data_IF_758211496613
#
_entry.id   IF_758211496613
#
_cell.length_a   1.000
_cell.length_b   1.000
_cell.length_c   1.000
_cell.angle_alpha   90.00
_cell.angle_beta   90.00
_cell.angle_gamma   90.00
#
_symmetry.space_group_name_H-M   'P 1'
#
loop_
_entity.id
_entity.type
_entity.pdbx_description
1 polymer ?
#
# COMPACT_ATOMS: atom_id res chain seq x y z
N UNK A 1 -13.33 -11.14 -18.59
CA UNK A 1 -12.57 -9.79 -19.42
C UNK A 1 -12.69 -8.33 -18.03
N UNK A 2 -13.33 -8.05 -17.27
CA UNK A 2 -13.39 -7.03 -16.51
C UNK A 2 -12.56 -7.33 -15.04
N UNK A 3 -12.76 -9.19 -14.85
CA UNK A 3 -11.47 -9.40 -14.11
C UNK A 3 -10.76 -9.56 -14.15
N UNK A 4 -9.69 -9.79 -15.54
CA UNK A 4 -8.32 -9.35 -15.91
C UNK A 4 -8.20 -7.66 -15.52
N UNK A 5 -9.30 -6.74 -15.86
CA UNK A 5 -8.72 -5.70 -15.67
C UNK A 5 -8.06 -5.10 -14.29
N UNK A 6 -8.24 -5.68 -13.34
CA UNK A 6 -7.91 -5.24 -11.80
C UNK A 6 -7.02 -6.13 -11.42
N UNK A 7 -6.20 -7.13 -12.19
CA UNK A 7 -5.49 -8.08 -12.33
C UNK A 7 -5.52 -8.95 -10.81
N UNK A 8 -6.67 -9.67 -10.79
CA UNK A 8 -6.73 -10.35 -9.51
C UNK A 8 -6.96 -11.89 -10.12
N UNK A 9 -6.50 -12.78 -8.97
CA UNK A 9 -7.00 -14.53 -9.56
C UNK A 9 -8.10 -14.62 -8.62
N UNK A 10 -8.76 -15.92 -9.04
CA UNK A 10 -10.20 -16.43 -8.30
C UNK A 10 -10.41 -16.30 -6.81
N UNK A 11 -9.26 -16.16 -6.22
CA UNK A 11 -8.99 -16.32 -4.82
C UNK A 11 -8.86 -14.70 -4.51
N UNK A 12 -8.06 -14.20 -4.97
CA UNK A 12 -8.11 -12.44 -5.09
C UNK A 12 -9.65 -12.40 -4.85
N UNK A 13 -10.24 -12.27 -5.54
CA UNK A 13 -11.36 -11.89 -5.89
C UNK A 13 -12.53 -12.65 -4.59
N UNK A 14 -12.89 -13.48 -4.13
CA UNK A 14 -12.96 -14.27 -3.19
C UNK A 14 -12.90 -13.44 -1.60
N UNK A 15 -11.05 -12.91 -1.80
CA UNK A 15 -10.80 -12.33 -0.85
C UNK A 15 -11.37 -10.69 -0.60
N UNK A 16 -10.83 -10.17 -1.72
CA UNK A 16 -11.65 -8.67 -2.19
C UNK A 16 -12.82 -8.88 -1.80
N UNK A 17 -14.28 -9.34 -1.97
CA UNK A 17 -15.63 -9.43 -1.69
C UNK A 17 -15.42 -9.36 -0.34
N UNK A 18 -14.80 -10.16 0.74
CA UNK A 18 -14.85 -10.25 2.31
C UNK A 18 -14.20 -9.17 2.73
N UNK A 19 -13.00 -8.83 2.37
CA UNK A 19 -12.09 -7.48 2.79
C UNK A 19 -13.32 -6.10 2.29
N UNK A 20 -13.95 -6.18 1.18
CA UNK A 20 -15.00 -4.94 1.05
C UNK A 20 -16.23 -4.81 1.74
N UNK A 21 -16.54 -5.97 2.00
CA UNK A 21 -18.20 -6.57 2.91
C UNK A 21 -17.43 -6.48 4.31
N UNK A 22 -16.65 -6.54 4.69
CA UNK A 22 -15.57 -6.14 6.63
C UNK A 22 -15.88 -4.50 6.56
N UNK A 23 -15.31 -4.28 5.53
CA UNK A 23 -14.96 -2.59 5.64
C UNK A 23 -16.42 -2.14 5.33
N UNK A 24 -17.58 -2.52 4.42
CA UNK A 24 -18.78 -1.67 4.73
C UNK A 24 -19.61 -2.30 5.46
N UNK A 25 -19.99 -3.15 6.25
CA UNK A 25 -20.68 -3.68 7.43
C UNK A 25 -19.75 -3.39 8.82
N UNK A 26 -18.20 -2.68 8.74
CA UNK A 26 -17.98 -2.32 10.00
C UNK A 26 -18.05 -1.03 9.90
N UNK A 27 -18.24 -0.15 9.21
CA UNK A 27 -17.06 1.19 8.78
C UNK A 27 -18.43 1.90 9.38
N UNK A 28 -19.53 1.82 9.84
CA UNK A 28 -20.73 2.76 10.01
C UNK A 28 -20.77 3.73 9.58
N UNK A 29 -20.82 5.07 10.14
CA UNK A 29 -21.43 6.10 9.08
C UNK A 29 -20.32 6.33 7.83
N UNK A 30 -19.11 6.11 8.30
CA UNK A 30 -18.31 5.87 7.24
C UNK A 30 -18.11 5.34 5.96
N UNK A 31 -18.81 4.10 5.98
CA UNK A 31 -18.37 2.93 5.43
C UNK A 31 -18.01 3.12 4.41
N UNK A 32 -19.04 4.01 3.31
CA UNK A 32 -18.94 3.71 2.21
C UNK A 32 -17.52 4.80 1.43
N UNK A 33 -17.26 5.91 2.23
CA UNK A 33 -15.88 6.86 2.26
C UNK A 33 -14.87 5.67 2.35
N UNK A 34 -14.62 4.79 3.62
CA UNK A 34 -13.61 3.91 3.14
C UNK A 34 -13.66 2.70 2.46
N UNK A 35 -14.95 2.22 1.92
CA UNK A 35 -14.52 1.31 0.73
C UNK A 35 -14.22 2.32 -0.50
N UNK A 36 -14.68 3.44 -0.89
CA UNK A 36 -14.24 4.10 -2.19
C UNK A 36 -12.75 4.64 -1.80
N UNK A 37 -12.21 5.10 -0.65
CA UNK A 37 -10.86 4.84 -0.82
C UNK A 37 -10.10 3.80 -0.75
N UNK A 38 -10.48 2.58 -0.56
CA UNK A 38 -9.85 0.82 -1.06
C UNK A 38 -9.73 0.91 -2.15
N UNK A 39 -11.29 1.26 -2.76
CA UNK A 39 -11.46 1.15 -4.31
C UNK A 39 -9.96 2.60 -4.98
N UNK A 40 -9.72 3.51 -4.72
CA UNK A 40 -8.92 4.25 -5.20
C UNK A 40 -7.38 3.59 -5.09
N UNK A 41 -7.21 3.04 -4.01
CA UNK A 41 -6.09 2.05 -3.87
C UNK A 41 -6.21 1.19 -4.65
N UNK A 42 -6.94 0.14 -4.96
CA UNK A 42 -7.62 -0.88 -5.86
C UNK A 42 -6.91 -0.57 -7.59
N UNK A 43 -7.87 0.65 -7.50
CA UNK A 43 -7.65 1.14 -9.15
C UNK A 43 -6.30 1.91 -9.64
N UNK A 44 -5.64 3.02 -8.54
CA UNK A 44 -4.62 3.20 -9.15
C UNK A 44 -3.67 2.11 -8.21
N UNK A 45 -3.24 1.89 -7.72
CA UNK A 45 -2.40 0.12 -7.60
C UNK A 45 -2.35 -0.58 -9.00
N UNK A 46 -3.03 -1.08 -9.37
CA UNK A 46 -3.92 -1.88 -10.46
C UNK A 46 -3.43 -1.11 -12.16
N UNK A 47 -3.28 0.36 -12.03
CA UNK A 47 -2.57 0.96 -13.21
C UNK A 47 -1.44 0.78 -13.13
N UNK A 48 -0.56 0.99 -11.93
CA UNK A 48 0.98 1.30 -11.95
C UNK A 48 1.32 -0.38 -12.46
N UNK A 49 0.49 -1.48 -11.59
CA UNK A 49 1.12 -2.73 -11.96
C UNK A 49 1.17 -2.94 -13.67
N UNK A 50 0.26 -2.44 -14.82
CA UNK A 50 -0.04 -2.52 -15.49
C UNK A 50 0.76 -1.92 -16.67
N UNK A 51 1.40 -0.30 -16.02
CA UNK A 51 2.53 0.59 -16.41
C UNK A 51 4.01 -0.64 -16.92
N UNK A 52 4.45 -0.52 -17.91
CA UNK A 52 5.92 -0.85 -17.94
C UNK A 52 5.77 -2.39 -17.97
N UNK A 53 4.73 -3.02 -18.20
CA UNK A 53 4.79 -4.61 -18.28
C UNK A 53 5.26 -5.53 -18.96
N UNK A 54 5.55 -5.18 -19.89
CA UNK A 54 6.67 -6.06 -21.06
C UNK A 54 7.98 -5.97 -20.61
N UNK A 55 7.95 -4.84 -20.15
CA UNK A 55 9.59 -4.13 -19.75
C UNK A 55 9.90 -5.42 -17.98
N UNK A 56 8.49 -5.41 -16.95
CA UNK A 56 8.41 -6.35 -16.16
C UNK A 56 9.05 -7.88 -16.32
N UNK A 57 7.98 -8.25 -17.34
CA UNK A 57 7.72 -9.55 -17.75
C UNK A 57 9.26 -10.17 -18.61
N UNK A 58 9.99 -8.78 -19.03
CA UNK A 58 11.32 -9.28 -19.60
C UNK A 58 12.19 -9.73 -18.77
N UNK A 59 12.00 -9.11 -17.18
CA UNK A 59 12.79 -9.30 -16.80
C UNK A 59 12.66 -10.11 -15.32
N UNK A 60 11.34 -10.93 -15.63
CA UNK A 60 11.27 -11.83 -14.93
C UNK A 60 10.21 -11.19 -13.09
N UNK A 61 9.91 -10.27 -13.13
CA UNK A 61 9.04 -9.46 -12.15
C UNK A 61 8.03 -8.94 -12.12
N UNK A 62 7.05 -9.28 -12.90
CA UNK A 62 6.13 -9.38 -13.18
C UNK A 62 4.77 -10.00 -12.41
N UNK A 63 4.11 -9.62 -11.46
CA UNK A 63 3.38 -10.75 -10.73
C UNK A 63 2.11 -10.25 -11.58
N UNK A 64 1.56 -11.82 -12.06
CA UNK A 64 0.31 -11.79 -12.98
C UNK A 64 -0.79 -12.79 -11.39
N UNK A 65 -2.15 -11.01 -11.37
CA UNK A 65 -2.74 -11.27 -10.53
C UNK A 65 -2.50 -11.15 -9.27
N UNK A 66 -2.91 -10.27 -7.95
CA UNK A 66 -3.28 -10.43 -7.14
C UNK A 66 -3.89 -11.27 -6.20
N UNK A 67 -3.06 -12.19 -5.24
CA UNK A 67 -3.64 -13.51 -4.75
C UNK A 67 -4.42 -13.50 -3.72
N UNK A 68 -5.16 -14.00 -2.76
CA UNK A 68 -5.95 -14.03 -1.45
C UNK A 68 -4.84 -13.32 -0.93
N UNK A 69 -3.76 -14.10 -0.25
CA UNK A 69 -2.80 -13.35 0.18
C UNK A 69 -2.22 -12.15 0.46
N UNK A 70 -2.24 -11.29 -0.60
CA UNK A 70 -2.15 -9.68 -0.90
C UNK A 70 -2.69 -9.21 -0.05
N UNK A 71 -4.30 -9.58 -1.01
CA UNK A 71 -5.69 -9.04 -0.65
C UNK A 71 -5.76 -8.93 0.93
N UNK A 72 -5.29 -9.88 1.76
CA UNK A 72 -5.42 -9.99 2.76
C UNK A 72 -4.46 -9.00 3.68
N UNK A 73 -3.25 -9.26 3.66
CA UNK A 73 -2.31 -8.59 3.87
C UNK A 73 -2.45 -7.18 3.56
N UNK A 74 -3.08 -6.30 2.56
CA UNK A 74 -3.50 -4.71 2.49
C UNK A 74 -4.91 -4.66 3.08
N UNK A 75 -5.48 -5.77 3.28
CA UNK A 75 -7.21 -5.49 4.09
C UNK A 75 -7.23 -5.29 5.87
N UNK A 76 -6.32 -6.24 5.93
CA UNK A 76 -6.14 -6.78 7.21
C UNK A 76 -6.01 -5.23 8.20
N UNK A 77 -5.55 -4.75 8.31
CA UNK A 77 -4.20 -3.37 9.14
C UNK A 77 -5.84 -2.38 8.93
N UNK A 78 -6.15 -2.08 7.49
CA UNK A 78 -7.09 -0.99 7.44
C UNK A 78 -8.67 -1.62 8.15
N UNK A 79 -9.27 -3.09 8.33
CA UNK A 79 -10.25 -4.26 9.00
C UNK A 79 -9.74 -3.52 10.29
N UNK A 80 -9.18 -4.00 11.39
CA UNK A 80 -8.03 -3.56 12.36
C UNK A 80 -8.40 -2.10 12.97
N UNK A 81 -7.59 -1.07 12.08
CA UNK A 81 -8.15 0.29 12.17
C UNK A 81 -9.79 0.69 12.62
N UNK A 82 -10.74 0.21 11.46
CA UNK A 82 -11.79 0.29 11.98
C UNK A 82 -13.21 -0.40 12.92
N UNK A 83 -12.18 -1.36 13.12
CA UNK A 83 -12.96 -2.06 14.63
C UNK A 83 -12.46 -1.36 15.90
N UNK A 84 -11.33 -0.40 15.43
CA UNK A 84 -10.91 -0.20 16.61
C UNK A 84 -11.24 1.44 17.10
N UNK A 85 -12.27 1.97 15.84
CA UNK A 85 -12.56 3.14 15.50
C UNK A 85 -11.30 4.36 15.32
N UNK A 86 -10.25 3.62 14.78
CA UNK A 86 -9.49 4.79 14.80
C UNK A 86 -9.32 5.07 12.87
N UNK A 87 -9.95 6.15 12.39
CA UNK A 87 -9.40 6.91 10.90
C UNK A 87 -8.50 6.86 10.41
N UNK A 88 -8.08 7.54 12.07
CA UNK A 88 -6.68 8.10 10.85
C UNK A 88 -5.44 6.54 10.68
N UNK A 89 -5.48 5.71 11.98
CA UNK A 89 -4.89 4.39 11.36
C UNK A 89 -4.69 3.78 10.12
N UNK A 90 -6.46 4.29 9.32
CA UNK A 90 -6.80 3.75 8.45
C UNK A 90 -6.18 4.27 7.22
N UNK A 91 -6.30 5.77 7.29
CA UNK A 91 -5.49 6.60 6.35
C UNK A 91 -4.55 6.60 6.27
N UNK A 92 -3.49 5.98 7.46
CA UNK A 92 -2.07 5.91 7.27
C UNK A 92 -1.86 4.28 6.60
N UNK A 93 -2.66 3.24 7.21
CA UNK A 93 -2.71 2.36 6.16
C UNK A 93 -2.56 1.98 4.82
N UNK A 94 -3.67 2.19 4.19
CA UNK A 94 -4.06 3.22 3.21
C UNK A 94 -2.71 3.53 2.34
N UNK A 95 -2.28 4.61 2.70
CA UNK A 95 -1.40 5.50 1.98
C UNK A 95 -0.38 5.03 2.26
N UNK A 96 0.36 3.77 3.23
CA UNK A 96 1.47 3.25 2.98
C UNK A 96 1.36 1.90 2.01
N UNK A 97 0.76 1.23 2.08
CA UNK A 97 0.22 0.30 0.97
C UNK A 97 0.06 0.55 -0.46
N UNK A 98 -0.68 2.09 -0.42
CA UNK A 98 -0.74 2.78 -1.86
C UNK A 98 0.79 3.13 -2.41
N UNK A 99 1.49 3.41 -1.48
CA UNK A 99 2.95 4.38 -1.38
C UNK A 99 3.91 2.93 -1.73
N UNK A 100 3.60 1.80 -1.10
CA UNK A 100 4.40 0.59 -1.86
C UNK A 100 3.97 -0.12 -3.08
N UNK A 101 3.26 0.14 -3.10
CA UNK A 101 2.48 -0.69 -4.71
C UNK A 101 3.09 0.35 -5.74
N UNK A 102 2.90 1.79 -5.71
CA UNK A 102 3.76 2.57 -6.35
C UNK A 102 5.44 2.67 -6.56
N UNK A 103 5.68 2.26 -5.23
CA UNK A 103 6.96 2.12 -5.05
C UNK A 103 8.11 1.07 -5.88
N UNK A 104 7.25 -0.14 -5.64
CA UNK A 104 8.25 -1.19 -6.19
C UNK A 104 7.26 -1.19 -7.85
N UNK A 105 6.36 -0.97 -7.84
CA UNK A 105 5.86 -1.06 -9.36
C UNK A 105 6.56 -0.41 -10.58
N UNK A 106 6.83 1.02 -10.24
CA UNK A 106 7.32 2.29 -10.75
C UNK A 106 8.91 1.97 -10.78
N UNK A 107 9.32 1.37 -9.20
CA UNK A 107 11.01 1.70 -9.03
C UNK A 107 11.35 0.50 -10.09
N UNK A 108 10.70 -0.70 -9.99
CA UNK A 108 11.31 -1.92 -11.14
C UNK A 108 11.89 -1.15 -12.45
N UNK A 109 11.11 0.06 -13.19
CA UNK A 109 11.30 0.23 -14.06
C UNK A 109 12.25 0.78 -14.18
N UNK A 110 12.74 1.24 -13.69
CA UNK A 110 14.07 2.52 -13.75
C UNK A 110 15.48 2.50 -12.76
N UNK A 111 16.22 3.22 -12.62
CA UNK A 111 17.13 3.25 -11.73
C UNK A 111 18.03 2.17 -11.27
N UNK A 112 19.01 2.08 -10.65
CA UNK A 112 19.97 1.07 -9.84
C UNK A 112 19.14 0.36 -8.42
N UNK A 113 18.68 -0.67 -7.99
CA UNK A 113 18.03 -0.75 -6.58
C UNK A 113 19.43 -0.71 -5.74
N UNK A 114 19.38 -0.11 -4.30
CA UNK A 114 20.02 -0.45 -3.87
C UNK A 114 19.54 -1.18 -2.18
N UNK A 115 20.03 -2.48 -1.88
CA UNK A 115 19.15 -3.23 -0.91
C UNK A 115 19.85 -2.57 0.51
N UNK A 116 18.76 -2.60 1.26
CA UNK A 116 18.55 -1.31 2.80
C UNK A 116 19.81 -2.20 3.42
N UNK A 117 19.56 -3.95 3.74
CA UNK A 117 20.73 -4.49 4.73
C UNK A 117 21.81 -4.05 4.37
N UNK A 118 22.85 -3.73 3.63
CA UNK A 118 24.09 -3.42 3.31
C UNK A 118 24.37 -2.14 2.57
N UNK A 119 23.31 -1.79 1.83
CA UNK A 119 23.74 -0.47 0.92
C UNK A 119 24.28 -0.75 -0.05
N UNK A 120 24.16 -1.80 -0.79
CA UNK A 120 24.86 -2.05 -1.79
C UNK A 120 23.92 -2.04 -2.90
N UNK A 121 24.39 -1.79 -4.26
CA UNK A 121 23.23 -2.53 -5.46
C UNK A 121 22.87 -3.70 -5.72
N UNK A 122 21.31 -3.87 -6.37
CA UNK A 122 20.35 -5.15 -5.95
C UNK A 122 20.15 -5.32 -7.29
N UNK A 123 19.54 -6.48 -7.74
CA UNK A 123 18.66 -7.11 -9.11
C UNK A 123 17.32 -6.50 -8.36
N UNK A 124 17.05 -5.45 -9.64
CA UNK A 124 15.44 -5.75 -10.02
C UNK A 124 14.29 -6.65 -9.22
N UNK A 125 13.57 -6.33 -8.36
CA UNK A 125 12.31 -7.00 -7.91
C UNK A 125 13.50 -7.75 -6.29
N UNK A 126 14.53 -7.59 -5.91
CA UNK A 126 14.94 -7.49 -4.57
C UNK A 126 14.34 -7.10 -3.55
N UNK A 127 13.72 -7.95 -2.92
CA UNK A 127 12.79 -7.33 -1.89
C UNK A 127 13.93 -6.84 -0.66
N UNK A 128 13.33 -5.83 -0.29
CA UNK A 128 14.29 -4.79 0.19
C UNK A 128 15.30 -4.06 -0.11
N UNK A 129 15.26 -3.97 -1.57
CA UNK A 129 15.62 -3.14 -2.31
C UNK A 129 14.38 -1.75 -3.07
N UNK A 130 15.53 -0.73 -2.38
CA UNK A 130 14.80 0.95 -2.74
C UNK A 130 15.47 1.62 -4.02
N UNK A 131 14.76 2.36 -4.59
CA UNK A 131 14.83 3.39 -5.79
C UNK A 131 14.69 4.71 -5.30
N UNK A 132 15.77 5.73 -5.69
CA UNK A 132 14.86 7.26 -5.51
C UNK A 132 13.50 7.34 -6.69
N UNK A 133 13.69 6.82 -7.73
CA UNK A 133 12.31 6.45 -8.95
C UNK A 133 11.13 6.24 -7.60
N UNK A 134 11.72 4.84 -6.95
CA UNK A 134 10.29 4.33 -6.35
C UNK A 134 9.89 5.28 -5.43
N UNK A 135 10.72 5.63 -4.45
CA UNK A 135 10.23 6.84 -3.18
C UNK A 135 9.71 7.92 -4.08
N UNK A 136 10.05 8.59 -5.19
CA UNK A 136 9.22 9.76 -5.48
C UNK A 136 7.65 8.86 -6.33
N UNK A 137 8.21 7.94 -6.53
CA UNK A 137 6.41 7.09 -7.06
C UNK A 137 5.33 7.23 -5.63
N UNK A 138 5.88 6.23 -4.97
CA UNK A 138 5.44 6.18 -3.24
C UNK A 138 4.52 7.52 -2.96
N UNK A 139 5.19 8.52 -2.68
CA UNK A 139 5.13 9.72 -2.67
C UNK A 139 3.83 10.04 -3.43
N UNK A 140 3.87 9.91 -4.56
CA UNK A 140 2.65 10.43 -5.64
C UNK A 140 1.70 9.22 -5.21
N UNK A 141 1.82 8.07 -5.05
CA UNK A 141 0.74 7.28 -4.57
C UNK A 141 0.34 7.65 -3.54
N UNK A 142 0.98 8.09 -2.12
CA UNK A 142 0.14 8.54 -1.11
C UNK A 142 -0.18 9.63 -0.80
N UNK A 143 0.41 10.73 -2.37
CA UNK A 143 -0.39 11.96 -2.11
C UNK A 143 -1.83 11.76 -2.79
N UNK A 144 -2.26 10.68 -3.84
CA UNK A 144 -3.35 10.76 -4.50
C UNK A 144 -4.29 9.96 -3.01
N UNK A 145 -3.99 9.24 -2.45
CA UNK A 145 -5.14 8.71 -1.27
C UNK A 145 -4.69 10.17 -0.26
N UNK A 146 -4.06 11.40 0.21
CA UNK A 146 -4.21 11.88 1.09
C UNK A 146 -5.17 13.22 0.84
N UNK A 147 -5.11 13.62 -0.55
CA UNK A 147 -6.17 14.34 -1.41
C UNK A 147 -7.60 13.33 -1.79
N UNK A 148 -7.36 12.13 -1.73
CA UNK A 148 -8.44 11.17 -1.42
C UNK A 148 -9.64 11.40 -0.21
N UNK A 149 -8.24 10.95 0.85
CA UNK A 149 -9.01 11.49 2.32
C UNK A 149 -9.44 12.45 2.71
N UNK A 150 -9.16 13.63 2.29
CA UNK A 150 -9.51 15.20 2.29
C UNK A 150 -11.27 15.30 2.07
N UNK A 151 -11.30 14.51 0.66
CA UNK A 151 -12.47 14.83 -0.50
C UNK A 151 -13.43 14.08 0.39
N UNK A 152 -12.97 12.95 0.90
CA UNK A 152 -14.32 11.95 1.33
C UNK A 152 -14.70 12.02 2.89
N UNK A 153 -13.90 12.60 3.87
CA UNK A 153 -14.17 12.37 5.17
C UNK A 153 -13.81 14.19 5.67
N UNK A 154 -15.13 14.37 6.36
CA UNK A 154 -15.23 15.49 6.68
C UNK A 154 -14.52 15.66 8.13
N UNK A 155 -13.71 17.13 8.23
CA UNK A 155 -13.16 17.12 9.38
C UNK A 155 -11.77 16.92 8.92
N UNK A 156 -11.09 16.38 8.11
CA UNK A 156 -9.74 16.06 7.87
C UNK A 156 -9.29 18.09 7.51
N UNK A 157 -8.49 18.11 8.47
CA UNK A 157 -7.76 19.61 7.73
C UNK A 157 -6.58 19.52 6.55
N UNK A 158 -6.37 20.76 6.22
CA UNK A 158 -5.09 20.54 4.79
C UNK A 158 -4.01 19.81 5.95
N UNK A 159 -3.96 20.32 6.95
CA UNK A 159 -2.23 19.70 7.70
C UNK A 159 -2.24 17.85 7.27
N UNK A 160 -3.08 17.21 6.87
CA UNK A 160 -3.78 15.77 6.58
C UNK A 160 -2.86 15.64 5.80
N UNK A 161 -3.75 16.40 4.71
CA UNK A 161 -2.85 16.20 2.97
C UNK A 161 -1.41 16.79 2.62
N UNK A 162 -0.92 17.05 3.96
CA UNK A 162 0.69 17.49 3.48
C UNK A 162 1.75 16.65 4.11
N UNK A 163 1.25 15.90 5.36
CA UNK A 163 1.50 15.21 5.94
C UNK A 163 1.67 13.34 6.20
N UNK A 164 0.25 13.31 5.05
CA UNK A 164 -0.07 11.94 5.23
C UNK A 164 0.76 11.12 4.16
N UNK A 165 1.07 12.11 2.45
CA UNK A 165 2.04 11.31 1.90
C UNK A 165 3.63 10.96 2.51
N UNK A 166 4.33 11.61 3.70
CA UNK A 166 5.21 11.55 3.84
C UNK A 166 5.26 9.73 5.14
N UNK A 167 3.67 9.72 5.93
CA UNK A 167 3.68 8.76 6.71
C UNK A 167 3.75 7.59 5.53
N UNK A 168 2.91 7.87 4.65
CA UNK A 168 2.82 6.83 3.63
C UNK A 168 4.34 6.27 3.04
N UNK A 169 5.12 7.17 2.41
CA UNK A 169 6.28 6.78 2.16
C UNK A 169 6.93 6.04 3.46
N UNK A 170 7.00 6.39 4.67
CA UNK A 170 7.53 5.43 5.73
C UNK A 170 7.37 4.63 5.88
N UNK A 171 5.75 3.89 6.23
CA UNK A 171 5.21 2.82 5.97
C UNK A 171 5.89 1.77 4.68
N UNK A 172 5.89 2.78 3.68
CA UNK A 172 6.61 1.42 2.42
C UNK A 172 8.21 1.36 2.81
N UNK A 173 8.98 2.71 3.25
CA UNK A 173 10.07 1.80 3.91
C UNK A 173 10.51 0.85 5.07
N UNK A 174 9.18 0.74 6.02
CA UNK A 174 8.82 -0.09 6.88
C UNK A 174 8.99 -1.77 6.60
N UNK A 175 8.06 -1.96 4.91
CA UNK A 175 7.89 -2.77 4.08
C UNK A 175 9.49 -3.28 3.65
N UNK A 176 10.09 -2.47 3.04
CA UNK A 176 11.37 -2.59 2.51
C UNK A 176 12.46 -3.39 3.66
N UNK A 177 12.40 -2.67 4.80
CA UNK A 177 12.78 -3.14 6.23
C UNK A 177 12.65 -4.53 6.49
N UNK A 178 11.56 -4.67 6.51
CA UNK A 178 10.80 -6.19 6.63
C UNK A 178 11.27 -7.55 5.54
N UNK A 179 11.20 -6.56 4.16
CA UNK A 179 11.87 -7.56 3.10
C UNK A 179 13.46 -7.86 3.25
N UNK A 180 14.20 -7.17 3.94
CA UNK A 180 15.50 -7.89 4.43
C UNK A 180 15.71 -8.97 5.33
N UNK A 181 14.35 -9.50 5.70
CA UNK A 181 14.06 -10.30 6.59
C UNK A 181 14.14 -11.49 6.17
N UNK A 182 12.82 -11.24 5.03
CA UNK A 182 12.15 -11.77 3.68
C UNK A 182 13.65 -13.00 2.83
N UNK A 183 14.68 -11.94 2.88
CA UNK A 183 15.75 -12.92 2.16
C UNK A 183 16.74 -13.97 2.63
N UNK A 184 16.10 -13.45 4.24
CA UNK A 184 16.92 -14.63 5.35
C UNK A 184 15.69 -15.97 5.58
N UNK A 185 14.66 -15.65 5.09
CA UNK A 185 13.94 -17.16 5.05
C UNK A 185 13.17 -16.36 6.19
N UNK A 186 12.65 -15.53 6.91
CA UNK A 186 11.99 -14.95 7.68
C UNK A 186 10.79 -14.19 7.04
N UNK A 187 9.75 -14.86 7.59
CA UNK A 187 8.37 -14.28 6.90
C UNK A 187 8.44 -14.00 5.23
N UNK A 188 7.27 -13.16 4.63
CA UNK A 188 7.26 -13.31 2.85
C UNK A 188 6.39 -11.75 2.68
N UNK A 189 6.57 -11.74 1.74
CA UNK A 189 5.56 -10.55 1.11
C UNK A 189 4.53 -10.34 2.00
N UNK A 190 3.41 -11.02 2.44
CA UNK A 190 2.55 -10.80 2.96
C UNK A 190 2.85 -10.47 4.43
N UNK A 191 3.53 -10.73 5.23
CA UNK A 191 3.84 -10.12 6.47
C UNK A 191 5.04 -8.82 6.38
N UNK A 192 5.84 -8.70 5.18
CA UNK A 192 6.54 -6.63 4.95
C UNK A 192 5.37 -6.00 4.91
N UNK A 193 4.59 -6.26 3.80
CA UNK A 193 3.05 -5.71 3.61
C UNK A 193 2.57 -5.09 4.62
N UNK A 194 2.39 -6.16 5.65
CA UNK A 194 1.46 -6.06 6.79
C UNK A 194 2.40 -5.29 7.76
N UNK A 195 3.46 -5.45 8.15
CA UNK A 195 4.48 -4.59 9.00
C UNK A 195 4.61 -3.11 7.92
N UNK A 196 4.58 -2.98 6.83
CA UNK A 196 4.67 -1.51 6.00
C UNK A 196 3.13 -0.96 6.76
N UNK A 197 2.00 -1.54 6.14
CA UNK A 197 0.50 -1.29 6.62
C UNK A 197 0.41 -0.53 8.14
N UNK A 198 1.09 -1.78 9.08
CA UNK A 198 1.12 -1.37 10.68
C UNK A 198 1.84 0.04 10.91
N UNK A 199 2.69 -0.29 10.22
CA UNK A 199 4.28 1.32 10.63
C UNK A 199 3.05 2.47 10.10
N UNK A 200 2.51 2.83 9.16
CA UNK A 200 1.89 3.44 8.41
C UNK A 200 0.58 3.96 9.17
N UNK A 201 -0.29 3.13 9.87
CA UNK A 201 -1.54 3.48 10.81
C UNK A 201 -1.38 3.71 12.30
N UNK A 202 0.02 3.07 12.73
CA UNK A 202 0.40 3.67 13.98
C UNK A 202 0.79 5.34 14.21
N UNK A 203 2.05 5.38 13.05
CA UNK A 203 2.65 6.70 12.58
C UNK A 203 1.35 7.81 12.20
N UNK A 204 0.07 7.22 11.35
CA UNK A 204 -1.38 8.12 11.13
C UNK A 204 -1.88 8.80 12.96
N UNK A 205 -2.25 7.71 13.05
CA UNK A 205 -2.73 7.57 14.55
C UNK A 205 -2.04 8.64 15.28
N UNK A 206 -0.54 8.62 15.68
CA UNK A 206 0.25 8.75 17.01
C UNK A 206 0.31 10.52 16.70
N UNK A 207 0.44 10.88 15.22
CA UNK A 207 0.47 12.13 14.37
C UNK A 207 -0.45 13.02 14.49
N UNK A 208 -1.55 12.33 14.02
CA UNK A 208 -3.28 13.12 13.72
C UNK A 208 -3.89 13.49 15.11
N UNK A 209 -3.57 11.95 16.20
CA UNK A 209 -4.53 12.47 17.05
C UNK A 209 -3.60 13.62 18.03
N UNK A 210 -2.52 14.23 18.33
CA UNK A 210 -1.67 15.27 18.44
C UNK A 210 -2.39 16.46 18.00
N UNK A 211 -3.27 16.29 17.32
CA UNK A 211 -3.45 17.98 16.62
C UNK A 211 -5.15 18.05 16.86
N UNK A 212 -5.58 17.47 17.57
CA UNK A 212 -7.48 17.23 17.53
C UNK A 212 -7.48 18.61 17.84
#
# INVERSE_FOLDING_TARGET
>A
MALQLLLLDVWGILASILVGALIYFLGGAFAVEYLILMFVFLIAGTAVTVMGKEKKESIGIYEYGRSWQNVLANGLVPIIAILLNMPHAYFGAIASITADKFSSEIGSLGGTPIFLGNLKPAKKGTSGAVTLMGTIAGLIGAEIIAISVYLLFPGVRMGHVLLLPFIGVVGSFADSVAGIFETQGIGNKATSNIAGAVCGAIMAELFFSMFR
#
